data_IF_961370046922
#
_entry.id   IF_961370046922
#
_cell.length_a   1.000
_cell.length_b   1.000
_cell.length_c   1.000
_cell.angle_alpha   90.00
_cell.angle_beta   90.00
_cell.angle_gamma   90.00
#
_symmetry.space_group_name_H-M   'P 1'
#
loop_
_entity.id
_entity.type
_entity.pdbx_description
1 polymer ?
#
# COMPACT_ATOMS: atom_id res chain seq x y z
N UNK A 1 -19.59 9.28 -17.85
CA UNK A 1 -18.58 8.67 -18.70
C UNK A 1 -17.65 7.54 -18.60
N UNK A 2 -17.16 6.52 -20.08
CA UNK A 2 -16.82 5.81 -19.88
C UNK A 2 -15.02 5.70 -19.79
N UNK A 3 -14.56 6.07 -18.85
CA UNK A 3 -12.75 5.58 -18.86
C UNK A 3 -12.56 4.50 -19.40
N UNK A 4 -11.59 4.80 -20.20
CA UNK A 4 -10.95 3.88 -21.20
C UNK A 4 -10.76 2.50 -20.60
N UNK A 5 -10.54 2.40 -19.12
CA UNK A 5 -10.16 1.31 -18.20
C UNK A 5 -10.96 1.10 -16.93
N UNK A 6 -12.25 1.64 -17.25
CA UNK A 6 -13.53 1.47 -15.97
C UNK A 6 -14.05 0.23 -16.24
N UNK A 7 -14.38 -0.54 -16.57
CA UNK A 7 -14.57 -2.23 -17.18
C UNK A 7 -13.56 -3.28 -16.85
N UNK A 8 -12.67 -2.87 -16.76
CA UNK A 8 -11.37 -3.92 -16.62
C UNK A 8 -11.71 -3.96 -15.52
N UNK A 9 -11.22 -5.28 -14.73
CA UNK A 9 -11.02 -6.32 -13.40
C UNK A 9 -9.66 -5.26 -12.72
N UNK A 10 -9.42 -5.05 -11.81
CA UNK A 10 -8.09 -5.02 -11.06
C UNK A 10 -7.25 -5.47 -11.19
N UNK A 11 -6.17 -5.38 -11.36
CA UNK A 11 -4.84 -5.95 -10.80
C UNK A 11 -4.65 -7.38 -9.85
N UNK A 12 -4.45 -7.92 -10.22
CA UNK A 12 -3.95 -9.00 -9.05
C UNK A 12 -2.89 -8.70 -8.12
N UNK A 13 -3.40 -9.10 -6.48
CA UNK A 13 -2.47 -8.64 -5.63
C UNK A 13 -1.12 -8.64 -5.93
N UNK A 14 -0.50 -10.00 -6.23
CA UNK A 14 0.58 -10.16 -6.90
C UNK A 14 1.40 -9.31 -7.66
N UNK A 15 0.61 -9.14 -8.92
CA UNK A 15 1.19 -8.24 -9.95
C UNK A 15 1.06 -6.79 -9.83
N UNK A 16 0.25 -6.47 -8.63
CA UNK A 16 0.75 -4.97 -7.71
C UNK A 16 1.79 -4.80 -7.07
N UNK A 17 1.98 -5.87 -6.14
CA UNK A 17 3.35 -6.47 -5.40
C UNK A 17 4.11 -6.29 -6.21
N UNK A 18 4.74 -6.71 -7.41
CA UNK A 18 5.96 -6.44 -8.21
C UNK A 18 5.95 -5.95 -8.11
N UNK A 19 4.83 -4.65 -9.32
CA UNK A 19 5.27 -3.05 -9.29
C UNK A 19 5.79 -2.30 -7.84
N UNK A 20 5.31 -2.46 -6.68
CA UNK A 20 5.50 -1.48 -5.44
C UNK A 20 6.99 -2.19 -4.71
N UNK A 21 7.50 -3.26 -5.17
CA UNK A 21 8.63 -4.02 -5.08
C UNK A 21 9.86 -3.35 -5.73
N UNK A 22 9.32 -3.41 -7.40
CA UNK A 22 10.07 -2.51 -7.79
C UNK A 22 10.13 -0.87 -7.54
N UNK A 23 9.18 0.25 -7.35
CA UNK A 23 9.17 0.77 -7.06
C UNK A 23 10.55 1.27 -5.45
N UNK A 24 10.02 0.40 -4.71
CA UNK A 24 10.75 0.24 -3.45
C UNK A 24 12.25 0.04 -3.48
N UNK A 25 12.63 -0.64 -4.71
CA UNK A 25 14.41 -1.37 -4.91
C UNK A 25 15.15 -0.14 -5.79
N UNK A 26 14.11 0.86 -6.68
CA UNK A 26 14.73 2.01 -7.20
C UNK A 26 14.34 3.16 -6.76
N UNK A 27 13.93 3.84 -5.81
CA UNK A 27 13.56 4.50 -4.75
C UNK A 27 14.14 4.39 -3.44
N UNK A 28 15.32 3.86 -3.34
CA UNK A 28 15.91 3.23 -1.53
C UNK A 28 15.46 4.78 -0.98
N UNK A 29 16.04 5.78 -0.80
CA UNK A 29 15.41 7.18 -0.59
C UNK A 29 14.32 7.86 -0.39
N UNK A 30 13.41 7.40 -0.88
CA UNK A 30 12.22 8.64 -0.87
C UNK A 30 11.07 7.70 -0.66
N UNK A 31 10.41 8.37 0.47
CA UNK A 31 9.25 7.59 0.73
C UNK A 31 8.22 6.58 -0.32
N UNK A 32 7.56 5.73 0.02
CA UNK A 32 6.47 5.11 -1.12
C UNK A 32 5.28 5.12 0.25
N UNK A 33 4.32 5.22 -0.68
CA UNK A 33 2.99 5.23 0.06
C UNK A 33 2.10 4.36 -0.66
N UNK A 34 1.14 3.55 0.02
CA UNK A 34 -0.25 2.69 -0.80
C UNK A 34 -0.99 3.88 -0.66
N UNK A 35 -1.34 4.58 -1.83
CA UNK A 35 -2.83 5.68 -1.66
C UNK A 35 -4.05 4.59 -1.10
N UNK A 36 -5.40 5.12 -1.14
CA UNK A 36 -6.65 5.13 -0.76
C UNK A 36 -7.13 4.25 -2.08
N UNK A 37 -7.14 4.95 -2.91
CA UNK A 37 -7.32 4.10 -4.56
C UNK A 37 -6.84 2.30 -4.87
N UNK A 38 -7.65 1.61 -4.00
CA UNK A 38 -7.60 0.15 -4.51
C UNK A 38 -8.83 -0.42 -4.60
N UNK A 39 -9.09 -2.09 -4.71
CA UNK A 39 -10.26 -2.51 -4.65
C UNK A 39 -10.44 -2.87 -2.87
N UNK A 40 -11.88 -2.60 -2.75
CA UNK A 40 -12.41 -3.48 -1.19
C UNK A 40 -12.32 -4.22 -1.67
N UNK A 41 -12.70 -5.79 -0.44
CA UNK A 41 -12.80 -6.82 -0.40
C UNK A 41 -11.39 -7.99 -0.18
N UNK A 42 -11.85 -9.34 0.05
CA UNK A 42 -10.76 -10.12 0.45
C UNK A 42 -9.59 -9.95 0.14
N UNK A 43 -9.27 -9.50 -1.03
CA UNK A 43 -7.61 -9.24 -1.65
C UNK A 43 -6.98 -8.00 -0.99
N UNK A 44 -8.19 -7.70 -0.55
CA UNK A 44 -7.16 -6.38 0.18
C UNK A 44 -6.40 -6.33 1.39
N UNK A 45 -5.99 -7.84 1.88
CA UNK A 45 -5.46 -8.07 3.21
C UNK A 45 -4.08 -8.58 2.31
N UNK A 46 -4.29 -9.15 1.56
CA UNK A 46 -2.99 -9.88 0.88
C UNK A 46 -2.71 -8.62 0.39
N UNK A 47 -2.74 -7.91 -0.53
CA UNK A 47 -2.20 -6.41 -1.08
C UNK A 47 -1.61 -5.90 -0.31
N UNK A 48 -2.25 -5.84 0.94
CA UNK A 48 -1.53 -4.94 2.19
C UNK A 48 -0.54 -5.05 2.41
N UNK A 49 -0.59 -6.95 3.15
CA UNK A 49 0.31 -7.72 3.78
C UNK A 49 1.61 -7.99 2.57
N UNK A 50 1.20 -7.93 1.22
CA UNK A 50 2.25 -7.61 0.18
C UNK A 50 3.36 -6.46 0.04
N UNK A 51 2.66 -5.50 0.52
CA UNK A 51 2.56 -3.71 0.37
C UNK A 51 3.53 -3.74 1.79
N UNK A 52 3.21 -4.10 2.70
CA UNK A 52 3.82 -4.18 4.29
C UNK A 52 5.36 -5.18 3.60
N UNK A 53 5.14 -6.22 3.44
CA UNK A 53 6.70 -6.80 3.36
C UNK A 53 7.43 -6.48 1.63
N UNK A 54 7.55 -5.54 0.84
CA UNK A 54 7.74 -4.99 0.09
C UNK A 54 8.79 -3.84 0.82
N UNK A 55 8.33 -3.24 1.89
CA UNK A 55 9.04 -2.18 2.52
C UNK A 55 8.43 -0.81 2.25
N UNK A 56 6.83 -0.85 2.06
CA UNK A 56 6.52 0.30 1.50
C UNK A 56 6.24 1.21 2.89
N UNK A 57 6.68 2.98 3.15
CA UNK A 57 6.48 3.39 3.99
C UNK A 57 5.06 3.89 5.03
N UNK A 58 4.48 3.29 4.17
CA UNK A 58 3.19 3.94 4.58
C UNK A 58 1.96 3.18 3.33
N UNK A 59 0.44 2.67 4.54
CA UNK A 59 -0.27 1.83 4.00
C UNK A 59 -1.51 2.93 4.25
N UNK A 60 -2.31 3.84 3.64
CA UNK A 60 -3.72 4.47 4.10
C UNK A 60 -4.45 3.68 3.92
N UNK A 61 -5.72 3.49 5.10
CA UNK A 61 -6.48 2.65 5.74
C UNK A 61 -6.37 1.53 5.56
N UNK A 62 -5.24 0.79 5.80
CA UNK A 62 -4.97 -0.34 6.34
C UNK A 62 -5.95 -1.56 6.19
N UNK A 63 -6.07 -2.90 6.13
CA UNK A 63 -6.98 -3.55 6.22
C UNK A 63 -6.73 -4.05 7.91
N UNK A 64 -7.85 -4.47 8.10
CA UNK A 64 -7.87 -4.83 9.69
C UNK A 64 -6.65 -6.17 9.98
N UNK A 65 -6.14 -5.79 10.93
CA UNK A 65 -4.75 -6.76 11.43
C UNK A 65 -3.58 -6.63 10.98
N UNK A 66 -3.57 -5.61 10.10
CA UNK A 66 -2.44 -5.15 9.40
C UNK A 66 -1.15 -4.40 10.00
N UNK A 67 -1.88 -3.75 10.84
CA UNK A 67 -1.40 -2.63 11.68
C UNK A 67 -0.39 -3.26 12.87
N UNK A 68 -1.35 -4.35 13.24
CA UNK A 68 -1.08 -5.15 14.26
C UNK A 68 0.08 -6.30 13.81
N UNK A 69 0.11 -6.86 12.85
CA UNK A 69 1.14 -7.58 12.18
C UNK A 69 2.35 -6.87 11.45
N UNK A 70 2.44 -5.51 11.11
CA UNK A 70 3.34 -4.95 11.22
C UNK A 70 4.03 -4.72 12.76
N UNK A 71 3.57 -5.02 13.91
CA UNK A 71 3.67 -4.55 15.33
C UNK A 71 4.55 -5.87 15.60
N UNK A 72 4.34 -7.10 15.13
CA UNK A 72 4.54 -8.67 15.16
C UNK A 72 5.80 -8.70 14.55
N UNK A 73 5.97 -8.18 13.42
CA UNK A 73 7.06 -7.99 13.09
C UNK A 73 8.19 -7.30 13.59
N UNK A 74 8.59 -6.42 14.42
CA UNK A 74 9.14 -5.56 14.90
C UNK A 74 9.16 -4.23 14.60
N UNK A 75 7.63 -3.98 13.44
CA UNK A 75 8.42 -2.49 13.28
C UNK A 75 7.69 -1.62 14.15
N UNK A 76 8.14 -0.49 14.26
CA UNK A 76 6.68 0.90 14.94
C UNK A 76 6.12 1.60 14.02
N UNK A 77 5.03 0.96 13.89
CA UNK A 77 4.35 1.71 12.64
C UNK A 77 3.39 2.89 13.60
N UNK A 78 3.14 4.42 12.77
CA UNK A 78 2.32 5.26 13.59
C UNK A 78 1.08 5.59 13.11
N UNK A 79 0.05 6.24 13.27
CA UNK A 79 -0.99 6.69 12.75
C UNK A 79 -0.95 8.06 12.60
N UNK A 80 -1.29 8.77 11.19
CA UNK A 80 -1.23 9.96 10.87
C UNK A 80 -2.46 10.41 10.44
N UNK A 81 -3.16 11.32 11.06
CA UNK A 81 -4.28 12.13 10.39
C UNK A 81 -4.00 12.48 8.76
N UNK A 82 -2.65 12.84 8.32
CA UNK A 82 -2.68 13.22 7.60
C UNK A 82 -3.14 12.19 5.89
N UNK A 83 -3.25 13.15 4.66
CA UNK A 83 -3.38 12.60 3.21
C UNK A 83 -2.15 11.80 3.10
N UNK A 84 -2.51 10.67 2.42
CA UNK A 84 -1.75 9.51 2.06
C UNK A 84 -1.12 10.67 1.12
N UNK A 85 -1.14 11.77 0.48
CA UNK A 85 0.04 12.58 -0.30
C UNK A 85 0.85 14.09 0.28
N UNK A 86 0.54 14.05 1.67
CA UNK A 86 0.90 15.09 2.45
C UNK A 86 1.78 14.41 3.33
N UNK A 87 1.97 13.31 3.85
CA UNK A 87 2.28 12.50 4.82
C UNK A 87 3.68 12.69 4.94
N UNK A 88 4.59 12.87 4.02
CA UNK A 88 5.47 12.89 4.11
C UNK A 88 6.43 14.02 3.27
N UNK A 89 5.64 15.24 3.40
CA UNK A 89 5.71 16.54 2.98
C UNK A 89 6.80 17.35 3.84
N UNK A 90 8.02 17.42 3.63
CA UNK A 90 8.84 17.71 4.19
C UNK A 90 10.22 18.22 3.00
#
# INVERSE_FOLDING_TARGET
>A
GKARFQLLPPPKPEDSARVILHARKSLPKRPVVIGCARPAGPERIRFDLYSLYAGVNGITFPAEGIFTHAKSLGLNPIISPNCCSTVFLH
#
